data_IF_382619517392
#
_entry.id   IF_382619517392
#
_cell.length_a   1.000
_cell.length_b   1.000
_cell.length_c   1.000
_cell.angle_alpha   90.00
_cell.angle_beta   90.00
_cell.angle_gamma   90.00
#
_symmetry.space_group_name_H-M   'P 1'
#
loop_
_entity.id
_entity.type
_entity.pdbx_description
1 polymer ?
#
# COMPACT_ATOMS: atom_id res chain seq x y z
N UNK A 1 14.53 -0.18 5.73
CA UNK A 1 14.36 1.32 6.31
C UNK A 1 12.80 2.25 5.91
N UNK A 2 12.80 2.92 6.81
CA UNK A 2 11.78 3.85 6.30
C UNK A 2 12.14 5.22 6.60
N UNK A 3 12.04 6.35 5.56
CA UNK A 3 12.72 7.81 5.99
C UNK A 3 11.88 8.87 5.64
N UNK A 4 11.37 9.96 5.98
CA UNK A 4 10.87 11.37 5.96
C UNK A 4 10.43 12.08 7.00
N UNK A 5 9.92 13.03 7.26
CA UNK A 5 9.02 13.83 7.88
C UNK A 5 8.28 13.35 8.16
N UNK A 6 7.90 13.14 9.59
CA UNK A 6 6.70 12.07 10.60
C UNK A 6 6.02 12.99 11.48
N UNK A 7 4.13 13.34 11.67
CA UNK A 7 3.80 13.43 12.25
C UNK A 7 2.89 12.07 12.84
N UNK A 8 2.79 12.35 14.38
CA UNK A 8 2.11 11.16 14.72
C UNK A 8 1.27 11.53 16.12
N UNK A 9 0.33 10.76 16.10
CA UNK A 9 -0.58 11.13 17.60
C UNK A 9 -1.38 9.98 18.25
N UNK A 10 -1.03 9.87 19.21
CA UNK A 10 -1.30 8.12 19.90
C UNK A 10 -1.80 8.47 21.30
N UNK A 11 -2.65 7.46 21.74
CA UNK A 11 -3.01 7.04 23.19
C UNK A 11 -2.17 5.39 23.09
N UNK A 12 -0.98 5.18 23.93
CA UNK A 12 -0.77 3.98 24.27
C UNK A 12 -0.70 3.63 25.51
N UNK A 13 -0.99 2.71 25.86
CA UNK A 13 -0.99 1.96 27.45
C UNK A 13 0.19 0.40 27.15
N UNK A 14 0.87 0.45 27.92
CA UNK A 14 1.92 -0.85 27.77
C UNK A 14 2.26 -1.41 29.43
N UNK A 15 2.46 -2.70 29.68
CA UNK A 15 2.93 -3.10 31.52
C UNK A 15 3.76 -3.12 31.45
N UNK A 16 4.97 -2.43 31.94
CA UNK A 16 6.17 -2.54 31.91
C UNK A 16 6.68 -3.42 33.22
N UNK A 17 5.51 -4.24 33.92
CA UNK A 17 6.22 -5.40 35.30
C UNK A 17 6.30 -6.66 34.28
N UNK A 18 6.35 -7.38 32.87
CA UNK A 18 6.24 -8.10 32.57
C UNK A 18 7.03 -7.53 31.17
N UNK A 19 8.70 -7.75 31.22
CA UNK A 19 8.96 -7.62 30.05
C UNK A 19 9.19 -8.25 28.58
N UNK A 20 9.36 -9.64 28.99
CA UNK A 20 8.52 -10.97 28.09
C UNK A 20 7.16 -10.58 27.55
N UNK A 21 5.97 -10.03 28.17
CA UNK A 21 4.80 -9.86 27.71
C UNK A 21 5.14 -8.09 26.84
N UNK A 22 5.73 -7.21 26.72
CA UNK A 22 5.40 -6.09 26.70
C UNK A 22 4.87 -5.80 25.38
N UNK A 23 5.52 -6.67 23.75
CA UNK A 23 4.55 -6.33 23.07
C UNK A 23 2.78 -6.82 22.88
N UNK A 24 2.81 -7.91 23.70
CA UNK A 24 1.43 -8.87 24.30
C UNK A 24 0.77 -7.77 24.92
N UNK A 25 1.39 -6.69 25.96
CA UNK A 25 0.34 -5.79 27.06
C UNK A 25 -0.01 -4.29 26.08
N UNK A 26 0.84 -4.19 24.83
CA UNK A 26 0.34 -2.79 24.15
C UNK A 26 -1.11 -3.02 23.71
N UNK A 27 -1.77 -1.82 24.13
CA UNK A 27 -3.24 -1.21 23.78
C UNK A 27 -3.00 0.12 23.35
N UNK A 28 -3.94 0.15 22.55
CA UNK A 28 -4.09 2.03 22.16
C UNK A 28 -4.53 1.86 20.64
N UNK A 29 -4.25 3.82 20.11
CA UNK A 29 -4.79 4.16 19.43
C UNK A 29 -4.06 5.30 18.81
N UNK A 30 -3.91 6.05 16.97
CA UNK A 30 -3.04 6.46 16.69
C UNK A 30 -3.48 6.50 15.36
N UNK A 31 -3.06 8.00 15.19
CA UNK A 31 -2.51 8.40 13.72
C UNK A 31 -1.20 8.42 13.21
N UNK A 32 -0.91 8.46 12.41
CA UNK A 32 0.35 8.76 11.30
C UNK A 32 0.56 9.10 10.51
N UNK A 33 1.29 10.30 10.17
CA UNK A 33 1.81 10.89 8.42
C UNK A 33 3.01 10.84 8.64
N UNK A 34 3.80 10.28 7.27
CA UNK A 34 4.79 10.72 7.08
C UNK A 34 5.02 11.37 5.43
N UNK A 35 5.87 12.23 5.64
CA UNK A 35 6.36 13.07 4.39
C UNK A 35 7.18 13.27 3.59
N UNK A 36 7.39 13.20 2.23
CA UNK A 36 8.46 12.98 1.11
C UNK A 36 9.55 11.95 1.77
N UNK A 37 9.58 10.60 1.96
CA UNK A 37 10.03 9.45 2.71
C UNK A 37 10.51 8.40 1.34
N UNK A 38 11.07 7.68 1.77
CA UNK A 38 11.46 6.50 1.10
C UNK A 38 11.11 4.96 2.06
N UNK A 39 10.40 4.52 1.42
CA UNK A 39 10.25 2.89 2.14
C UNK A 39 11.45 1.75 1.24
N UNK A 40 11.81 1.14 2.02
CA UNK A 40 12.83 0.10 1.20
C UNK A 40 11.81 -1.23 0.85
N UNK A 41 12.03 -1.72 -0.10
CA UNK A 41 11.13 -2.69 -0.60
C UNK A 41 11.02 -3.80 0.12
N UNK A 42 10.52 -4.03 1.18
CA UNK A 42 10.52 -5.25 2.40
C UNK A 42 9.74 -6.58 1.78
N UNK A 43 9.51 -8.00 2.38
CA UNK A 43 9.18 -9.10 1.59
C UNK A 43 8.17 -8.59 1.08
N UNK A 44 6.76 -7.49 1.55
CA UNK A 44 5.86 -7.56 0.52
C UNK A 44 5.46 -7.05 -0.46
N UNK A 45 6.51 -5.87 -0.19
CA UNK A 45 6.02 -4.49 -1.68
C UNK A 45 6.99 -5.52 -2.43
N UNK A 46 8.05 -5.93 -2.40
CA UNK A 46 8.90 -6.87 -3.42
C UNK A 46 8.56 -7.64 -4.15
N UNK A 47 7.24 -8.44 -3.44
CA UNK A 47 6.82 -9.58 -4.31
C UNK A 47 5.36 -8.82 -4.86
N UNK A 48 4.91 -7.83 -4.29
CA UNK A 48 4.00 -6.87 -5.49
C UNK A 48 4.43 -6.10 -6.34
N UNK A 49 5.68 -5.59 -6.67
CA UNK A 49 6.41 -5.06 -7.47
C UNK A 49 6.77 -5.98 -8.54
N UNK A 50 7.05 -7.46 -7.72
CA UNK A 50 7.54 -8.36 -8.90
C UNK A 50 6.36 -9.36 -9.72
N UNK A 51 5.08 -8.89 -9.17
CA UNK A 51 3.80 -9.53 -9.60
C UNK A 51 3.42 -8.56 -10.74
N UNK A 52 3.19 -6.97 -9.91
CA UNK A 52 2.94 -5.97 -11.37
C UNK A 52 4.38 -5.94 -12.17
N UNK A 53 5.34 -6.78 -12.43
CA UNK A 53 6.55 -6.51 -12.83
C UNK A 53 7.18 -4.86 -13.43
N UNK A 54 7.05 -4.16 -12.35
CA UNK A 54 7.55 -2.98 -11.85
C UNK A 54 8.40 -2.58 -12.47
N UNK A 55 9.55 -2.81 -11.64
CA UNK A 55 11.44 -3.35 -12.00
C UNK A 55 11.80 -3.03 -13.81
N UNK A 56 11.04 -3.62 -14.54
CA UNK A 56 10.83 -3.85 -16.11
C UNK A 56 10.26 -2.11 -16.53
N UNK A 57 9.79 -1.73 -15.77
CA UNK A 57 9.11 -0.23 -15.87
C UNK A 57 10.03 0.22 -16.35
N UNK A 58 10.62 0.55 -14.62
CA UNK A 58 11.65 1.82 -14.14
C UNK A 58 12.98 1.49 -14.77
N UNK A 59 13.31 0.33 -15.26
CA UNK A 59 14.90 -0.03 -15.84
C UNK A 59 15.06 1.52 -16.94
N UNK A 60 16.71 2.49 -16.10
CA UNK A 60 17.06 3.58 -16.18
C UNK A 60 16.59 4.35 -15.67
N UNK A 61 15.52 4.30 -14.87
CA UNK A 61 15.38 5.45 -13.91
C UNK A 61 15.19 5.55 -12.50
N UNK A 62 15.06 4.72 -12.18
CA UNK A 62 14.92 4.59 -10.09
C UNK A 62 15.37 2.79 -10.05
N UNK A 63 16.19 2.60 -9.04
CA UNK A 63 16.64 1.54 -8.72
C UNK A 63 15.75 1.47 -7.78
N UNK A 64 14.31 0.76 -7.65
CA UNK A 64 13.53 0.58 -6.68
C UNK A 64 13.84 -0.53 -5.74
N UNK A 65 14.60 -1.26 -5.81
CA UNK A 65 15.33 -2.24 -5.29
C UNK A 65 16.33 -2.48 -4.46
N UNK A 66 17.15 -1.44 -5.02
CA UNK A 66 18.62 -0.89 -4.17
C UNK A 66 18.00 0.57 -3.48
N UNK A 67 17.19 1.20 -3.57
CA UNK A 67 17.37 2.20 -3.15
C UNK A 67 15.81 2.82 -2.36
N UNK A 68 14.74 1.64 -2.53
CA UNK A 68 13.54 2.06 -2.27
C UNK A 68 12.28 2.60 -2.63
N UNK A 69 11.46 2.48 -2.59
CA UNK A 69 9.95 3.31 -2.81
C UNK A 69 10.03 4.68 -2.55
N UNK A 70 10.51 5.67 -3.57
CA UNK A 70 10.12 7.26 -2.53
C UNK A 70 8.54 7.40 -2.51
N UNK A 71 8.13 8.10 -1.62
CA UNK A 71 6.84 8.85 -1.61
C UNK A 71 6.05 10.17 -1.47
N UNK A 72 5.62 10.70 -1.89
CA UNK A 72 4.51 11.91 -0.84
C UNK A 72 4.15 11.75 0.17
N UNK A 73 3.55 10.86 0.32
CA UNK A 73 2.43 11.03 1.71
C UNK A 73 2.41 9.13 2.03
N UNK A 74 2.64 9.14 3.54
CA UNK A 74 1.71 7.82 3.71
C UNK A 74 1.64 7.91 4.96
N UNK A 75 0.31 7.67 5.60
CA UNK A 75 -0.77 7.82 5.95
C UNK A 75 -1.71 6.67 6.56
N UNK A 76 -2.39 7.01 7.86
CA UNK A 76 -3.55 5.99 8.38
C UNK A 76 -3.85 6.15 9.83
N UNK A 77 -4.64 5.32 10.02
CA UNK A 77 -4.89 5.02 11.47
C UNK A 77 -4.94 3.67 11.99
N UNK A 78 -4.51 3.76 13.02
CA UNK A 78 -4.40 2.39 13.80
C UNK A 78 -4.39 2.25 15.07
N UNK A 79 -5.48 1.24 15.70
CA UNK A 79 -5.69 0.81 16.89
C UNK A 79 -4.45 -1.01 17.27
N UNK A 80 -4.28 -0.59 18.15
CA UNK A 80 -4.10 -1.81 18.31
C UNK A 80 -4.61 -2.29 20.20
N UNK A 81 -4.62 -3.80 20.45
CA UNK A 81 -5.07 -4.33 21.43
C UNK A 81 -4.57 -5.60 21.75
N UNK A 82 -3.72 -5.70 22.51
CA UNK A 82 -2.93 -6.83 23.24
C UNK A 82 -1.62 -7.59 21.84
N UNK A 83 -1.07 -6.02 21.28
CA UNK A 83 -0.07 -6.14 20.24
C UNK A 83 -0.85 -6.97 19.51
N UNK A 84 -2.03 -7.29 18.89
CA UNK A 84 -2.86 -7.03 17.66
C UNK A 84 -2.70 -5.17 16.69
N UNK A 85 -2.11 -4.97 16.16
CA UNK A 85 -2.25 -3.94 15.45
C UNK A 85 -2.82 -3.93 14.06
N UNK A 86 -3.94 -3.31 13.92
CA UNK A 86 -5.15 -2.96 13.13
C UNK A 86 -5.20 -1.64 12.31
N UNK A 87 -5.15 -1.59 10.98
CA UNK A 87 -5.09 -0.61 10.41
C UNK A 87 -6.74 -0.57 8.85
N UNK A 88 -7.12 -0.27 8.51
CA UNK A 88 -8.39 0.16 7.89
C UNK A 88 -7.91 0.89 6.45
N UNK A 89 -6.91 2.06 6.79
CA UNK A 89 -7.11 3.09 6.10
C UNK A 89 -5.79 3.95 5.65
N UNK A 90 -4.64 2.53 5.79
CA UNK A 90 -3.10 2.87 5.76
C UNK A 90 -3.13 3.31 3.34
N UNK A 91 -2.74 4.56 3.76
CA UNK A 91 -2.45 4.98 2.62
C UNK A 91 -1.00 5.18 1.77
N UNK A 92 -0.69 5.44 0.84
CA UNK A 92 0.57 5.54 0.24
C UNK A 92 0.53 6.57 -1.09
N UNK A 93 0.97 7.41 -1.19
CA UNK A 93 1.15 8.71 -2.46
C UNK A 93 2.33 8.33 -2.71
N UNK A 94 2.99 8.17 -3.67
CA UNK A 94 4.68 7.77 -4.77
C UNK A 94 3.98 8.06 -6.00
N UNK A 95 5.24 8.82 -7.02
CA UNK A 95 5.12 9.17 -8.05
C UNK A 95 4.51 8.06 -8.82
N UNK A 96 5.15 6.81 -8.87
CA UNK A 96 5.31 6.06 -9.41
C UNK A 96 3.70 4.89 -9.19
N UNK A 97 3.20 4.56 -8.29
CA UNK A 97 2.38 3.98 -7.73
C UNK A 97 1.22 4.83 -6.21
N UNK A 98 -0.09 4.52 -6.23
CA UNK A 98 -0.61 4.53 -4.91
C UNK A 98 -0.83 3.09 -4.09
N UNK A 99 -1.16 3.26 -3.07
CA UNK A 99 -1.15 1.98 -2.69
C UNK A 99 -2.21 2.22 -0.95
N UNK A 100 -3.33 1.74 -1.15
CA UNK A 100 -3.95 1.20 0.16
C UNK A 100 -4.27 0.21 0.75
N UNK A 101 -4.19 -0.02 1.97
CA UNK A 101 -4.31 -1.55 2.62
C UNK A 101 -4.64 -1.35 3.60
N UNK A 102 -5.94 -2.51 4.61
CA UNK A 102 -6.20 -2.43 5.51
C UNK A 102 -5.51 -3.95 5.85
N UNK A 103 -5.65 -4.19 7.21
CA UNK A 103 -5.12 -5.16 7.86
C UNK A 103 -4.80 -5.25 9.28
N UNK A 104 -4.28 -6.53 9.32
CA UNK A 104 -3.69 -6.63 11.07
C UNK A 104 -2.41 -7.08 11.28
N UNK A 105 -1.34 -6.50 11.97
CA UNK A 105 -0.08 -7.29 12.43
C UNK A 105 -0.02 -7.61 13.49
N UNK A 106 0.21 -8.78 13.81
CA UNK A 106 0.27 -9.33 15.14
C UNK A 106 2.10 -9.33 15.76
N UNK A 107 2.12 -8.45 16.59
CA UNK A 107 3.64 -7.79 17.44
C UNK A 107 4.36 -9.05 17.31
N UNK A 108 3.32 -10.00 18.67
CA UNK A 108 4.04 -11.19 19.40
C UNK A 108 4.52 -12.21 17.99
N UNK A 109 3.53 -12.38 17.56
CA UNK A 109 3.74 -13.84 16.19
C UNK A 109 4.63 -13.24 15.19
N UNK A 110 4.52 -11.77 14.89
CA UNK A 110 5.09 -11.05 13.49
C UNK A 110 4.12 -11.59 12.18
N UNK A 111 2.95 -12.02 12.23
CA UNK A 111 1.92 -12.59 11.86
C UNK A 111 1.08 -11.53 10.84
N UNK A 112 1.16 -11.02 9.62
CA UNK A 112 0.57 -10.24 8.50
C UNK A 112 -0.38 -11.08 8.28
N UNK A 113 -1.71 -10.53 8.29
CA UNK A 113 -3.23 -10.47 7.55
C UNK A 113 -3.75 -9.36 6.84
N UNK A 114 -3.77 -9.44 5.37
CA UNK A 114 -4.35 -8.04 5.11
C UNK A 114 -4.96 -8.15 3.48
N UNK A 115 -5.66 -6.95 3.29
CA UNK A 115 -5.34 -6.50 1.73
C UNK A 115 -5.01 -5.46 1.07
N UNK A 116 -4.25 -5.68 0.43
CA UNK A 116 -3.66 -4.30 -0.33
C UNK A 116 -3.80 -4.11 -2.21
N UNK A 117 -4.98 -3.19 -2.03
CA UNK A 117 -4.78 -2.12 -3.64
C UNK A 117 -3.83 -1.47 -3.90
N UNK A 118 -2.69 -1.47 -5.03
CA UNK A 118 -2.14 -0.58 -5.96
C UNK A 118 -3.02 -0.35 -7.21
N UNK A 119 -2.42 0.91 -7.04
CA UNK A 119 -2.70 1.65 -8.79
C UNK A 119 -1.25 2.36 -8.93
N UNK A 120 -0.77 1.68 -10.39
CA UNK A 120 0.04 2.89 -10.96
C UNK A 120 -0.57 4.24 -11.14
N UNK A 121 0.51 5.56 -11.86
CA UNK A 121 0.40 6.70 -11.71
C UNK A 121 0.94 6.89 -13.29
N UNK A 122 0.51 8.16 -13.50
CA UNK A 122 1.59 9.27 -14.77
C UNK A 122 1.86 8.43 -15.96
N UNK A 123 2.89 8.78 -16.47
CA UNK A 123 3.68 8.35 -18.54
C UNK A 123 3.59 6.98 -17.91
N UNK A 124 3.42 6.23 -16.84
CA UNK A 124 3.65 4.57 -17.08
C UNK A 124 2.06 3.60 -17.17
N UNK A 125 1.39 4.46 -17.03
CA UNK A 125 -0.02 3.98 -17.47
C UNK A 125 -0.66 3.04 -18.35
N UNK A 126 0.46 3.90 -20.16
CA UNK A 126 0.36 3.60 -21.21
C UNK A 126 0.96 2.22 -20.96
N UNK A 127 2.06 1.32 -20.48
CA UNK A 127 3.24 1.07 -20.52
C UNK A 127 1.94 -0.36 -19.83
N UNK A 128 1.31 -0.72 -18.73
CA UNK A 128 0.67 -1.50 -18.27
C UNK A 128 0.13 -2.61 -19.29
N UNK A 129 -0.01 -2.34 -20.83
CA UNK A 129 -0.25 -3.20 -21.71
C UNK A 129 0.09 -4.35 -21.94
N UNK A 130 1.96 -4.27 -21.62
CA UNK A 130 2.84 -5.19 -21.82
C UNK A 130 2.92 -6.22 -20.09
N UNK A 131 2.10 -5.76 -19.42
CA UNK A 131 1.97 -6.32 -17.85
C UNK A 131 1.07 -7.29 -17.99
N UNK A 132 1.36 -8.73 -17.97
CA UNK A 132 0.27 -10.00 -17.96
C UNK A 132 -0.62 -9.54 -17.11
N UNK A 133 -0.43 -9.13 -16.19
CA UNK A 133 -1.78 -8.97 -14.86
C UNK A 133 -2.95 -8.23 -15.36
N UNK A 134 -2.26 -6.56 -15.65
CA UNK A 134 -2.81 -5.59 -16.70
C UNK A 134 -3.83 -5.95 -17.53
N UNK A 135 -2.99 -7.06 -18.84
CA UNK A 135 -3.21 -7.60 -19.77
C UNK A 135 -4.66 -8.18 -19.51
N UNK A 136 -4.75 -9.56 -18.92
CA UNK A 136 -6.40 -9.86 -17.87
C UNK A 136 -6.91 -8.69 -17.62
N UNK A 137 -7.02 -7.86 -17.45
CA UNK A 137 -7.95 -6.58 -16.84
C UNK A 137 -8.46 -5.83 -17.75
N UNK A 138 -7.40 -5.80 -18.65
CA UNK A 138 -7.86 -4.74 -19.88
C UNK A 138 -9.07 -5.55 -20.98
N UNK A 139 -9.18 -7.22 -21.00
CA UNK A 139 -9.96 -8.13 -21.27
C UNK A 139 -11.12 -7.49 -21.08
N UNK A 140 -11.72 -6.95 -20.10
CA UNK A 140 -12.66 -6.84 -19.19
C UNK A 140 -13.21 -5.37 -19.76
N UNK A 141 -14.57 -5.14 -19.36
CA UNK A 141 -15.12 -3.87 -20.36
C UNK A 141 -15.23 -2.41 -19.45
N UNK A 142 -14.34 -2.84 -18.43
CA UNK A 142 -14.18 -1.95 -17.57
C UNK A 142 -13.01 -0.56 -17.34
N UNK A 143 -13.04 0.00 -18.44
CA UNK A 143 -12.00 1.00 -19.12
C UNK A 143 -12.25 2.00 -17.80
N UNK A 144 -11.28 1.89 -17.03
CA UNK A 144 -11.26 3.13 -15.72
C UNK A 144 -10.44 3.05 -14.93
N UNK A 145 -10.42 1.94 -13.98
CA UNK A 145 -9.25 2.17 -13.02
C UNK A 145 -8.57 0.86 -12.98
N UNK A 146 -7.64 0.96 -13.29
CA UNK A 146 -6.20 -0.05 -13.34
C UNK A 146 -5.65 -0.24 -11.48
N UNK A 147 -6.75 -0.71 -10.89
CA UNK A 147 -6.13 -1.30 -9.73
C UNK A 147 -6.09 -2.88 -9.51
N UNK A 148 -4.80 -3.13 -8.89
CA UNK A 148 -4.79 -4.77 -8.72
C UNK A 148 -4.68 -4.46 -7.24
N UNK A 149 -5.32 -5.76 -6.73
CA UNK A 149 -6.08 -6.52 -5.07
C UNK A 149 -4.78 -7.20 -5.12
N UNK A 150 -4.10 -7.18 -3.91
CA UNK A 150 -3.86 -8.33 -3.07
C UNK A 150 -4.17 -8.66 -1.88
N UNK A 151 -3.93 -9.87 -1.56
CA UNK A 151 -3.86 -10.55 0.06
C UNK A 151 -2.79 -10.85 0.23
N UNK A 152 -2.70 -10.51 1.64
CA UNK A 152 -0.90 -10.72 2.30
C UNK A 152 -1.34 -11.21 3.49
N UNK A 153 -0.46 -12.70 3.54
CA UNK A 153 -0.95 -13.17 4.71
C UNK A 153 0.45 -13.94 5.56
N UNK A 154 0.49 -14.73 6.55
CA UNK A 154 1.82 -15.33 6.88
C UNK A 154 3.22 -14.22 7.73
N UNK A 155 4.41 -14.94 7.74
CA UNK A 155 5.05 -14.22 8.53
C UNK A 155 5.80 -13.08 8.09
N UNK A 156 5.62 -11.91 8.46
CA UNK A 156 6.56 -10.87 8.22
C UNK A 156 7.57 -10.95 7.41
N UNK A 157 8.75 -11.82 7.38
CA UNK A 157 9.56 -12.27 7.28
C UNK A 157 9.73 -13.09 5.44
N UNK A 158 8.49 -13.71 5.84
CA UNK A 158 8.28 -14.60 4.64
C UNK A 158 6.64 -14.39 3.91
N UNK A 159 6.15 -13.60 3.67
CA UNK A 159 4.37 -13.80 3.83
C UNK A 159 4.22 -14.33 2.00
N UNK A 160 3.47 -14.57 2.57
CA UNK A 160 2.29 -15.10 1.09
C UNK A 160 1.71 -13.64 0.75
N UNK A 161 1.65 -13.49 -0.86
CA UNK A 161 1.38 -12.49 -1.44
C UNK A 161 0.46 -12.94 -3.03
N UNK A 162 -0.62 -12.86 -2.33
CA UNK A 162 -1.82 -13.33 -3.68
C UNK A 162 -2.86 -12.21 -4.22
N UNK A 163 -2.69 -12.32 -6.02
CA UNK A 163 -3.36 -11.30 -6.55
C UNK A 163 -4.48 -12.23 -6.75
N UNK A 164 -5.92 -11.19 -6.70
CA UNK A 164 -6.90 -11.16 -6.69
C UNK A 164 -7.22 -10.26 -7.32
N UNK A 165 -8.25 -11.35 -8.68
CA UNK A 165 -8.71 -10.64 -9.84
C UNK A 165 -10.27 -9.89 -9.24
N UNK A 166 -10.39 -8.55 -9.62
CA UNK A 166 -11.70 -8.22 -9.69
C UNK A 166 -12.96 -8.35 -10.02
N UNK A 167 -12.98 -9.18 -11.07
CA UNK A 167 -13.95 -9.90 -11.46
C UNK A 167 -14.36 -10.75 -10.61
N UNK A 168 -13.54 -11.38 -9.80
CA UNK A 168 -14.24 -12.41 -8.58
C UNK A 168 -15.22 -11.96 -8.32
N UNK A 169 -15.08 -10.34 -7.77
CA UNK A 169 -16.36 -9.61 -7.01
C UNK A 169 -17.37 -8.93 -7.60
N UNK A 170 -18.11 -9.10 -8.85
CA UNK A 170 -18.47 -8.61 -9.57
C UNK A 170 -20.03 -9.02 -9.23
N UNK A 171 -20.22 -9.72 -7.95
CA UNK A 171 -21.67 -9.70 -7.29
C UNK A 171 -22.38 -8.87 -6.24
N UNK A 172 -21.25 -7.96 -6.46
CA UNK A 172 -21.24 -6.77 -5.24
C UNK A 172 -20.64 -6.64 -4.17
N UNK A 173 -20.74 -6.24 -2.71
CA UNK A 173 -20.10 -5.89 -1.65
C UNK A 173 -20.42 -7.04 -0.61
N UNK A 174 -21.60 -7.39 -1.23
CA UNK A 174 -22.30 -8.32 -0.11
C UNK A 174 -21.48 -9.43 0.01
N UNK A 175 -20.74 -9.49 1.32
CA UNK A 175 -20.56 -11.12 1.01
C UNK A 175 -18.75 -10.57 1.44
N UNK A 176 -18.08 -9.64 0.71
CA UNK A 176 -16.50 -9.82 0.99
C UNK A 176 -16.20 -9.20 2.11
N UNK A 177 -14.90 -9.84 2.60
CA UNK A 177 -14.70 -9.43 3.93
C UNK A 177 -14.08 -8.12 4.21
N UNK A 178 -14.03 -7.57 5.53
CA UNK A 178 -14.05 -6.40 5.74
C UNK A 178 -13.20 -5.33 5.27
N UNK A 179 -11.87 -5.97 5.38
CA UNK A 179 -10.17 -5.23 4.91
C UNK A 179 -10.53 -5.17 2.79
N UNK A 180 -11.28 -6.52 2.49
CA UNK A 180 -11.23 -6.08 1.11
C UNK A 180 -12.18 -4.91 0.84
N UNK A 181 -13.25 -4.85 1.58
CA UNK A 181 -14.48 -3.80 1.25
C UNK A 181 -13.54 -2.32 1.59
N UNK A 182 -13.11 -2.03 3.35
CA UNK A 182 -12.08 -1.33 3.71
C UNK A 182 -11.13 -0.50 2.18
N UNK A 183 -10.10 -1.59 1.67
CA UNK A 183 -9.28 -1.38 0.66
C UNK A 183 -10.05 -0.99 -0.61
N UNK A 184 -11.49 -1.08 -0.82
CA UNK A 184 -11.53 -0.85 -2.02
C UNK A 184 -12.22 0.30 -1.99
N UNK A 185 -12.88 0.82 -1.05
CA UNK A 185 -13.65 2.03 -0.30
C UNK A 185 -12.41 3.35 -0.51
N UNK A 186 -11.10 2.76 0.14
CA UNK A 186 -10.36 3.68 0.05
C UNK A 186 -9.62 4.02 -1.31
N UNK A 187 -9.56 3.27 -1.79
CA UNK A 187 -9.13 3.41 -3.53
C UNK A 187 -10.03 4.39 -4.26
N UNK A 188 -11.50 4.83 -3.93
CA UNK A 188 -12.60 5.63 -4.70
C UNK A 188 -11.83 7.03 -4.19
N UNK A 189 -11.61 7.11 -2.36
CA UNK A 189 -11.74 8.39 -2.17
C UNK A 189 -10.39 8.96 -1.98
N UNK A 190 -9.46 8.31 -2.63
CA UNK A 190 -8.04 8.88 -2.72
C UNK A 190 -7.99 10.01 -3.97
N UNK A 191 -8.18 11.02 -3.46
CA UNK A 191 -7.74 12.10 -5.02
C UNK A 191 -7.03 11.64 -6.32
N UNK A 192 -7.63 12.07 -7.21
CA UNK A 192 -6.95 11.78 -8.34
C UNK A 192 -5.61 12.59 -8.40
N UNK A 193 -4.64 12.24 -8.72
CA UNK A 193 -3.64 13.23 -9.23
C UNK A 193 -3.58 14.36 -10.33
N UNK A 194 -3.49 15.63 -9.79
CA UNK A 194 -3.64 17.03 -10.33
C UNK A 194 -2.96 16.77 -11.50
N UNK A 195 -4.00 17.23 -12.91
CA UNK A 195 -3.21 17.58 -13.98
C UNK A 195 -1.82 18.08 -13.52
N UNK A 196 -0.77 18.08 -13.95
CA UNK A 196 0.30 18.92 -13.81
C UNK A 196 0.28 20.12 -14.95
N UNK A 197 -0.60 21.21 -15.23
CA UNK A 197 -0.40 22.21 -15.91
C UNK A 197 0.65 21.96 -17.03
N UNK A 198 1.68 22.03 -18.28
CA UNK A 198 2.63 22.47 -18.59
C UNK A 198 3.36 23.69 -18.19
N UNK A 199 4.11 23.80 -17.57
CA UNK A 199 4.80 24.97 -17.37
C UNK A 199 5.08 25.68 -18.55
N UNK A 200 4.25 26.91 -18.32
CA UNK A 200 4.74 28.02 -19.97
C UNK A 200 6.19 27.70 -19.96
N UNK A 201 6.66 27.47 -21.23
CA UNK A 201 7.88 28.03 -21.52
C UNK A 201 8.28 29.18 -21.40
N UNK A 202 9.60 29.35 -20.94
CA UNK A 202 9.98 30.50 -20.73
C UNK A 202 11.04 31.16 -22.22
N UNK A 203 10.35 31.96 -21.98
CA UNK A 203 11.48 32.62 -23.57
C UNK A 203 12.70 32.47 -23.15
N UNK A 204 13.52 32.10 -24.38
CA UNK A 204 15.37 32.40 -24.10
C UNK A 204 15.56 33.44 -24.52
N UNK A 205 16.28 34.39 -23.70
CA UNK A 205 17.39 35.19 -23.69
C UNK A 205 18.02 35.00 -24.87
#
# INVERSE_FOLDING_TARGET
SLTGTTSMKTALHMKLESPELLQASLTGKGNVQIQKGRIQTGPVLSKILGLLNVPSLLMGKVNLLEEGLPFDELKGSFSIDKGLLTTKDLALKSPVLKLTAAGSYDLPTEGLDGMIAVSPFGAYSNLLKDIPLFGLLMKGERKGLLTALFEVKGPRTKPEVTYLPLESFAGGLKGLAQFTIDVLTNVVTLPLPEKKTPEPISPSK
#
